data_IF_572448616681
#
_entry.id   IF_572448616681
#
_cell.length_a   1.000
_cell.length_b   1.000
_cell.length_c   1.000
_cell.angle_alpha   90.00
_cell.angle_beta   90.00
_cell.angle_gamma   90.00
#
_symmetry.space_group_name_H-M   'P 1'
#
loop_
_entity.id
_entity.type
_entity.pdbx_description
1 polymer ?
#
# COMPACT_ATOMS: atom_id res chain seq x y z
N UNK A 1 -7.47 -3.31 5.82
CA UNK A 1 -6.67 -2.57 5.45
C UNK A 1 -7.11 -2.22 3.44
N UNK A 2 -7.09 -3.09 2.96
CA UNK A 2 -7.29 -3.08 1.65
C UNK A 2 -8.50 -2.68 1.29
N UNK A 3 -9.50 -3.78 1.93
CA UNK A 3 -11.54 -2.71 1.91
C UNK A 3 -11.44 -1.27 1.92
N UNK A 4 -10.49 -0.79 3.18
CA UNK A 4 -10.53 0.88 3.48
C UNK A 4 -9.95 1.41 2.05
N UNK A 5 -8.63 1.40 2.12
CA UNK A 5 -8.55 1.56 0.32
C UNK A 5 -9.20 1.38 -0.85
N UNK A 6 -9.81 0.68 -1.03
CA UNK A 6 -10.84 0.16 -2.01
C UNK A 6 -12.26 1.18 -1.48
N UNK A 7 -12.47 1.52 -0.86
CA UNK A 7 -13.43 2.40 -0.49
C UNK A 7 -13.19 3.49 -0.21
N UNK A 8 -12.57 4.54 0.04
CA UNK A 8 -11.85 5.71 -0.31
C UNK A 8 -12.82 6.17 -1.03
N UNK A 9 -13.63 7.42 -0.25
CA UNK A 9 -14.91 8.58 -1.45
C UNK A 9 -13.86 9.42 -2.06
N UNK A 10 -14.37 9.79 -3.22
CA UNK A 10 -13.12 10.44 -3.98
C UNK A 10 -12.12 10.67 -4.59
N UNK A 11 -11.49 11.01 -5.85
CA UNK A 11 -10.50 10.73 -6.68
C UNK A 11 -9.01 10.91 -6.22
N UNK A 12 -8.47 9.99 -6.01
CA UNK A 12 -6.96 9.41 -5.42
C UNK A 12 -6.45 10.20 -6.24
N UNK A 13 -5.59 11.20 -6.09
CA UNK A 13 -4.70 11.89 -7.14
C UNK A 13 -3.20 11.98 -6.54
N UNK A 14 -2.43 10.88 -5.37
CA UNK A 14 -1.52 10.92 -4.85
C UNK A 14 -1.48 10.39 -3.61
N UNK A 15 -0.70 9.47 -3.22
CA UNK A 15 -0.61 8.29 -2.27
C UNK A 15 0.96 8.26 -1.66
N UNK A 16 1.59 7.86 -0.45
CA UNK A 16 2.92 7.13 -0.14
C UNK A 16 2.80 6.24 0.73
N UNK A 17 3.78 5.69 0.86
CA UNK A 17 3.85 4.59 1.53
C UNK A 17 5.49 3.93 2.33
N UNK A 18 5.09 4.40 3.59
CA UNK A 18 6.34 5.06 4.48
C UNK A 18 6.49 4.25 5.44
N UNK A 19 7.50 4.09 6.59
CA UNK A 19 8.22 3.32 7.79
C UNK A 19 8.19 1.79 7.60
N UNK A 20 8.30 1.80 6.26
CA UNK A 20 8.84 0.15 6.01
C UNK A 20 10.31 -0.16 6.46
N UNK A 21 10.56 -0.94 7.42
CA UNK A 21 11.98 -1.04 7.79
C UNK A 21 12.36 -2.49 7.58
N UNK A 22 13.21 -2.42 6.57
CA UNK A 22 14.23 -3.86 5.82
C UNK A 22 14.89 -4.76 6.98
N UNK A 23 15.34 -3.89 7.90
CA UNK A 23 16.34 -4.14 8.47
C UNK A 23 15.80 -5.00 10.15
N UNK A 24 14.57 -5.25 9.98
CA UNK A 24 13.47 -5.89 10.82
C UNK A 24 12.06 -6.83 10.05
N UNK A 25 12.62 -6.59 8.10
CA UNK A 25 11.84 -7.49 7.26
C UNK A 25 11.78 -9.47 7.51
N UNK A 26 11.02 -9.96 7.97
CA UNK A 26 11.35 -11.21 8.07
C UNK A 26 10.92 -11.45 6.84
N UNK A 27 11.48 -12.53 6.02
CA UNK A 27 12.09 -12.97 4.34
C UNK A 27 11.11 -11.76 3.81
N UNK A 28 11.29 -10.90 3.53
CA UNK A 28 10.73 -9.78 2.83
C UNK A 28 9.06 -10.07 2.58
N UNK A 29 8.33 -10.35 3.73
CA UNK A 29 6.81 -10.59 4.19
C UNK A 29 6.24 -9.13 3.94
N UNK A 30 7.28 -7.80 4.49
CA UNK A 30 6.78 -6.79 4.81
C UNK A 30 7.23 -6.08 3.71
N UNK A 31 8.37 -5.91 2.87
CA UNK A 31 8.29 -6.05 1.42
C UNK A 31 6.99 -6.21 0.63
N UNK A 32 6.49 -7.77 0.39
CA UNK A 32 5.64 -7.59 -0.31
C UNK A 32 4.33 -6.87 0.10
N UNK A 33 4.02 -6.88 1.11
CA UNK A 33 2.69 -6.20 2.08
C UNK A 33 3.12 -5.14 1.51
N UNK A 34 3.87 -3.95 1.47
CA UNK A 34 4.20 -2.61 1.00
C UNK A 34 3.93 -2.26 -0.49
N UNK A 35 4.32 -3.29 -1.73
CA UNK A 35 4.34 -4.02 -2.60
C UNK A 35 2.94 -4.37 -3.03
N UNK A 36 1.96 -4.87 -2.16
CA UNK A 36 0.50 -5.18 -2.20
C UNK A 36 -0.31 -4.18 -2.23
N UNK A 37 0.33 -3.26 -0.99
CA UNK A 37 -0.92 -2.02 -0.42
C UNK A 37 -0.28 -0.78 -1.93
N UNK A 38 0.68 -1.12 -2.47
CA UNK A 38 0.81 0.17 -3.57
C UNK A 38 0.04 -0.65 -4.89
N UNK A 39 0.00 -1.97 -5.34
CA UNK A 39 -0.84 -2.01 -5.94
C UNK A 39 -2.45 -1.46 -5.55
N UNK A 40 -2.94 -1.82 -4.67
CA UNK A 40 -4.13 -1.67 -4.42
C UNK A 40 -4.80 0.04 -4.60
N UNK A 41 -3.69 1.07 -4.19
CA UNK A 41 -3.64 2.08 -4.33
C UNK A 41 -3.72 2.62 -5.45
N UNK A 42 -2.24 2.18 -6.21
CA UNK A 42 -2.78 2.16 -8.03
C UNK A 42 -3.84 2.16 -8.26
N UNK A 43 -4.61 1.10 -8.27
CA UNK A 43 -6.17 0.68 -8.93
C UNK A 43 -7.11 1.72 -8.65
N UNK A 44 -7.21 2.25 -7.29
CA UNK A 44 -8.12 3.52 -6.57
C UNK A 44 -7.53 4.78 -7.34
N UNK A 45 -5.87 5.10 -8.06
CA UNK A 45 -5.98 6.43 -8.47
C UNK A 45 -5.99 6.28 -10.09
N UNK A 46 -6.42 5.30 -10.76
CA UNK A 46 -7.38 4.84 -12.01
C UNK A 46 -8.58 4.97 -11.85
#
# INVERSE_FOLDING_TARGET
VLDIIQHVNGNVIGADIVEYNPTKDHHDMTAYLAAKMMKEILVRMH
#
